data_IF_814811892006
#
_entry.id   IF_814811892006
#
_cell.length_a   1.000
_cell.length_b   1.000
_cell.length_c   1.000
_cell.angle_alpha   90.00
_cell.angle_beta   90.00
_cell.angle_gamma   90.00
#
_symmetry.space_group_name_H-M   'P 1'
#
loop_
_entity.id
_entity.type
_entity.pdbx_description
1 polymer ?
#
# COMPACT_ATOMS: atom_id res chain seq x y z
N UNK A 1 -9.60 -22.19 30.97
CA UNK A 1 -8.53 -21.45 29.69
C UNK A 1 -9.18 -19.52 29.70
N UNK A 2 -7.94 -18.96 29.39
CA UNK A 2 -7.88 -17.30 29.47
C UNK A 2 -8.00 -17.21 28.25
N UNK A 3 -9.46 -16.62 27.98
CA UNK A 3 -9.54 -16.06 26.36
C UNK A 3 -8.96 -14.87 26.43
N UNK A 4 -7.50 -15.43 25.21
CA UNK A 4 -7.05 -14.50 24.72
C UNK A 4 -7.73 -13.31 23.72
N UNK A 5 -7.80 -11.83 24.07
CA UNK A 5 -8.25 -10.62 23.25
C UNK A 5 -7.92 -11.26 22.19
N UNK A 6 -8.41 -11.35 20.98
CA UNK A 6 -7.91 -11.67 19.63
C UNK A 6 -8.09 -9.98 18.91
N UNK A 7 -7.19 -9.68 18.44
CA UNK A 7 -7.27 -8.36 17.44
C UNK A 7 -8.02 -8.81 16.11
N UNK A 8 -9.16 -8.11 15.64
CA UNK A 8 -9.24 -8.13 14.52
C UNK A 8 -8.41 -7.51 13.75
N UNK A 9 -8.47 -8.34 12.07
CA UNK A 9 -7.65 -8.02 10.55
C UNK A 9 -6.72 -6.64 10.74
N UNK A 10 -7.60 -5.80 10.93
CA UNK A 10 -7.18 -4.55 10.88
C UNK A 10 -5.98 -3.83 11.38
N UNK A 11 -6.74 -4.40 13.02
CA UNK A 11 -5.77 -4.05 14.12
C UNK A 11 -4.49 -4.93 13.95
N UNK A 12 -4.32 -5.80 13.75
CA UNK A 12 -3.37 -7.28 13.39
C UNK A 12 -2.46 -6.68 12.32
N UNK A 13 -2.99 -6.65 11.16
CA UNK A 13 -2.24 -5.67 10.11
C UNK A 13 -1.39 -4.76 10.46
N UNK A 14 -2.10 -3.63 10.83
CA UNK A 14 -1.56 -2.42 11.16
C UNK A 14 -0.35 -2.93 12.57
N UNK A 15 -0.28 -3.94 13.67
CA UNK A 15 0.57 -4.16 13.87
C UNK A 15 1.81 -4.65 13.64
N UNK A 16 1.64 -5.83 12.41
CA UNK A 16 2.49 -5.95 11.57
C UNK A 16 2.92 -5.40 11.04
N UNK A 17 2.56 -3.95 10.05
CA UNK A 17 3.08 -3.44 8.93
C UNK A 17 4.18 -2.49 10.24
N UNK A 18 4.02 -2.06 11.43
CA UNK A 18 4.51 -1.82 12.62
C UNK A 18 5.87 -2.23 12.89
N UNK A 19 5.47 -3.05 13.15
CA UNK A 19 7.30 -4.26 13.48
C UNK A 19 7.69 -5.08 12.55
N UNK A 20 7.39 -4.88 11.29
CA UNK A 20 7.79 -5.32 10.06
C UNK A 20 8.16 -4.34 8.87
N UNK A 21 8.24 -3.10 9.25
CA UNK A 21 8.32 -2.33 7.98
C UNK A 21 8.72 -2.55 6.72
N UNK A 22 9.14 -3.40 6.23
CA UNK A 22 10.29 -4.24 5.25
C UNK A 22 8.82 -5.21 4.12
N UNK A 23 7.81 -5.86 5.17
CA UNK A 23 7.98 -7.14 4.71
C UNK A 23 6.05 -6.37 4.64
N UNK A 24 5.86 -5.89 5.47
CA UNK A 24 4.09 -5.96 5.19
C UNK A 24 3.69 -4.88 5.04
N UNK A 25 2.61 -4.43 3.74
CA UNK A 25 2.62 -3.12 3.54
C UNK A 25 1.15 -2.68 4.77
N UNK A 26 1.17 -1.55 4.74
CA UNK A 26 0.28 -0.87 5.74
C UNK A 26 -1.19 -1.13 4.88
N UNK A 27 -2.19 -1.33 5.74
CA UNK A 27 -3.64 -2.09 5.45
C UNK A 27 -4.45 -1.19 6.17
N UNK A 28 -5.06 -0.29 5.72
CA UNK A 28 -6.16 0.57 5.93
C UNK A 28 -7.68 0.82 5.16
N UNK A 29 -8.81 0.76 5.70
CA UNK A 29 -9.99 1.31 5.22
C UNK A 29 -9.13 2.55 3.81
N UNK A 30 -8.61 3.08 3.20
CA UNK A 30 -8.56 4.23 2.39
C UNK A 30 -7.58 2.89 1.27
N UNK A 31 -6.42 2.06 1.74
CA UNK A 31 -6.08 1.30 0.64
C UNK A 31 -7.00 0.36 0.15
N UNK A 32 -7.49 -0.19 0.91
CA UNK A 32 -8.92 -1.03 0.85
C UNK A 32 -10.07 -0.38 -0.56
N UNK A 33 -10.21 0.96 -0.19
CA UNK A 33 -10.95 1.75 -0.95
C UNK A 33 -10.14 2.09 -2.36
N UNK A 34 -9.48 2.25 -2.51
CA UNK A 34 -8.53 2.42 -3.67
C UNK A 34 -7.75 1.18 -4.75
N UNK A 35 -7.69 0.22 -4.07
CA UNK A 35 -6.83 -0.76 -4.69
C UNK A 35 -7.96 -2.19 -4.77
N UNK A 36 -9.14 -1.83 -4.35
CA UNK A 36 -10.35 -3.12 -3.90
C UNK A 36 -9.76 -4.23 -3.87
N UNK A 37 -9.01 -4.18 -2.55
CA UNK A 37 -8.37 -5.67 -2.25
C UNK A 37 -9.46 -5.70 -1.10
N UNK A 38 -10.28 -6.60 -0.94
CA UNK A 38 -11.17 -6.84 -0.15
C UNK A 38 -10.35 -7.38 1.64
N UNK A 39 -9.15 -8.10 1.27
CA UNK A 39 -8.54 -8.22 2.83
C UNK A 39 -7.30 -7.48 2.41
N UNK A 40 -6.38 -7.36 3.92
CA UNK A 40 -4.56 -7.33 3.76
C UNK A 40 -4.11 -8.56 3.12
N UNK A 41 -4.21 -10.02 2.45
CA UNK A 41 -3.54 -10.76 2.07
C UNK A 41 -2.98 -10.48 0.74
N UNK A 42 -4.80 -9.81 0.16
CA UNK A 42 -4.71 -9.54 -1.50
C UNK A 42 -3.61 -8.87 -2.00
N UNK A 43 -3.90 -7.33 -1.27
CA UNK A 43 -2.94 -6.02 -1.84
C UNK A 43 -1.84 -6.79 -1.10
N UNK A 44 -1.31 -7.51 -0.20
CA UNK A 44 -0.23 -8.41 -0.03
C UNK A 44 0.62 -8.94 -1.02
N UNK A 45 0.08 -9.74 -1.72
CA UNK A 45 0.34 -10.48 -2.97
C UNK A 45 0.48 -9.60 -4.15
N UNK A 46 -0.63 -8.76 -4.51
CA UNK A 46 -0.67 -7.94 -5.48
C UNK A 46 0.61 -6.94 -5.29
N UNK A 47 1.42 -6.30 -4.26
CA UNK A 47 2.34 -5.50 -3.88
C UNK A 47 3.54 -6.56 -4.49
N UNK A 48 3.60 -7.53 -3.89
CA UNK A 48 5.10 -8.25 -4.12
C UNK A 48 5.38 -8.94 -5.43
N UNK A 49 3.84 -9.24 -6.64
CA UNK A 49 4.08 -8.82 -7.54
C UNK A 49 4.81 -7.82 -8.30
N UNK A 50 3.94 -6.66 -7.83
CA UNK A 50 4.66 -5.59 -8.30
C UNK A 50 6.26 -5.01 -8.19
N UNK A 51 6.50 -5.53 -7.21
CA UNK A 51 8.32 -5.38 -6.93
C UNK A 51 9.15 -6.65 -7.22
N UNK A 52 8.82 -7.79 -8.06
CA UNK A 52 9.17 -8.07 -8.99
C UNK A 52 9.45 -7.48 -10.50
N UNK A 53 8.73 -6.20 -10.84
CA UNK A 53 9.31 -5.17 -11.87
C UNK A 53 10.40 -4.25 -11.41
N UNK A 54 11.55 -4.14 -12.03
CA UNK A 54 12.52 -3.73 -11.46
C UNK A 54 12.33 -2.31 -11.71
N UNK A 55 11.27 -1.80 -12.24
CA UNK A 55 11.38 -0.27 -12.88
C UNK A 55 10.67 0.54 -11.82
N UNK A 56 9.86 -0.64 -11.39
CA UNK A 56 8.83 0.19 -9.97
C UNK A 56 9.59 0.63 -8.80
N UNK A 57 10.27 -0.33 -8.75
CA UNK A 57 11.37 -0.17 -7.19
C UNK A 57 12.45 0.33 -7.51
N UNK A 58 13.05 0.56 -9.01
CA UNK A 58 14.25 2.03 -9.42
C UNK A 58 12.71 3.59 -9.30
N UNK A 59 12.16 3.75 -9.76
CA UNK A 59 10.88 4.74 -9.47
C UNK A 59 10.94 4.94 -7.97
N UNK A 60 10.52 4.21 -7.54
CA UNK A 60 10.48 4.66 -5.84
C UNK A 60 11.82 4.86 -5.41
N UNK A 61 12.83 4.53 -5.13
CA UNK A 61 13.77 4.83 -5.10
C UNK A 61 14.47 6.12 -5.38
N UNK A 62 13.70 6.34 -6.59
CA UNK A 62 14.34 7.84 -7.20
C UNK A 62 13.43 8.80 -6.08
N UNK A 63 11.91 8.48 -5.97
CA UNK A 63 11.12 9.48 -5.41
C UNK A 63 11.94 9.04 -4.20
N UNK A 64 11.69 8.33 -3.04
CA UNK A 64 12.75 8.68 -1.91
C UNK A 64 13.82 9.38 -2.38
N UNK A 65 14.40 9.14 -2.73
CA UNK A 65 16.05 10.06 -2.74
C UNK A 65 15.56 11.56 -3.29
N UNK A 66 15.07 11.71 -4.13
CA UNK A 66 14.02 13.36 -4.81
C UNK A 66 13.75 14.21 -3.99
N UNK A 67 12.82 13.01 -2.61
CA UNK A 67 11.96 13.71 -1.62
C UNK A 67 12.95 14.08 -0.12
N UNK A 68 14.26 13.63 -0.58
CA UNK A 68 15.24 14.06 0.78
C UNK A 68 15.17 12.60 2.06
N UNK A 69 14.29 11.67 1.81
CA UNK A 69 13.66 10.38 2.73
C UNK A 69 14.96 9.69 2.91
N UNK A 70 15.05 9.30 4.02
CA UNK A 70 16.13 8.66 4.84
C UNK A 70 15.91 7.17 4.26
N UNK A 71 17.72 6.56 4.20
CA UNK A 71 17.55 5.23 3.58
C UNK A 71 16.52 4.44 4.37
N UNK A 72 16.53 4.54 5.73
CA UNK A 72 15.88 3.30 6.54
C UNK A 72 14.65 3.48 6.09
N UNK A 73 14.03 4.62 5.38
CA UNK A 73 11.97 3.93 4.57
C UNK A 73 12.25 3.29 3.70
N UNK A 74 12.05 2.17 4.59
CA UNK A 74 11.65 0.99 3.28
C UNK A 74 10.76 1.53 1.88
N UNK A 75 11.46 1.20 0.72
CA UNK A 75 10.88 1.44 -0.44
C UNK A 75 9.28 0.81 -0.61
N UNK A 76 8.80 -0.11 0.69
CA UNK A 76 7.47 -0.69 0.66
C UNK A 76 6.58 1.07 1.30
N UNK A 77 7.54 1.42 2.27
CA UNK A 77 6.63 2.09 2.82
C UNK A 77 6.67 3.55 2.27
N UNK A 78 7.71 4.16 1.46
CA UNK A 78 7.65 4.87 -0.06
C UNK A 78 5.86 4.62 -0.91
N UNK A 79 6.42 3.58 -0.84
CA UNK A 79 4.83 3.42 -1.54
C UNK A 79 3.62 3.23 -0.99
N UNK A 80 3.61 3.28 0.00
CA UNK A 80 2.81 3.04 1.30
C UNK A 80 1.99 4.70 1.28
N UNK A 81 2.67 5.43 1.18
CA UNK A 81 2.81 6.95 1.63
C UNK A 81 2.24 7.47 0.37
N UNK A 82 2.86 7.16 -0.96
CA UNK A 82 2.14 7.53 -2.15
C UNK A 82 0.36 7.34 -2.38
N UNK A 83 0.25 5.80 -2.43
CA UNK A 83 -0.93 5.64 -2.32
C UNK A 83 -1.97 6.35 -1.54
N UNK A 84 -1.29 6.58 -0.54
CA UNK A 84 -2.24 7.12 0.37
C UNK A 84 -2.69 8.71 0.56
N UNK A 85 -1.34 9.19 -0.28
CA UNK A 85 -1.35 10.60 -0.99
C UNK A 85 -2.78 10.87 -2.23
N UNK A 86 -2.30 9.74 -2.75
CA UNK A 86 -3.03 9.93 -4.26
C UNK A 86 -4.63 9.42 -3.54
N UNK A 87 -4.79 9.11 -2.79
CA UNK A 87 -6.31 8.47 -2.46
C UNK A 87 -6.95 9.58 -1.48
N UNK A 88 -5.83 10.56 -0.97
CA UNK A 88 -6.19 11.56 0.44
C UNK A 88 -6.37 12.58 -0.70
N UNK A 89 -6.12 13.21 -1.65
CA UNK A 89 -5.86 14.23 -2.72
C UNK A 89 -7.03 13.73 -3.72
N UNK A 90 -7.06 12.48 -4.73
CA UNK A 90 -7.95 12.04 -5.14
C UNK A 90 -9.62 11.69 -5.18
N UNK A 91 -10.25 13.11 -4.70
CA UNK A 91 -11.54 13.42 -4.90
C UNK A 91 -11.76 14.41 -5.74
N UNK A 92 -10.82 14.45 -6.69
CA UNK A 92 -10.45 15.16 -8.13
C UNK A 92 -10.12 15.11 -9.54
N UNK A 93 -10.32 13.22 -9.28
CA UNK A 93 -10.13 12.74 -11.27
C UNK A 93 -11.51 12.76 -12.15
N UNK A 94 -11.11 13.58 -12.99
CA UNK A 94 -12.60 13.57 -13.80
C UNK A 94 -12.90 11.93 -14.56
N UNK A 95 -14.53 12.07 -14.82
CA UNK A 95 -14.57 10.55 -15.38
C UNK A 95 -14.17 9.86 -16.10
N UNK A 96 -13.28 10.54 -17.11
CA UNK A 96 -12.91 10.06 -18.52
C UNK A 96 -11.59 8.88 -18.06
N UNK A 97 -11.40 8.90 -16.93
CA UNK A 97 -9.81 7.68 -16.74
C UNK A 97 -11.05 6.38 -16.72
N UNK A 98 -12.35 6.13 -15.89
CA UNK A 98 -12.83 5.34 -15.45
C UNK A 98 -12.95 4.29 -17.07
N UNK A 99 -13.20 5.19 -17.93
CA UNK A 99 -13.56 3.84 -18.87
C UNK A 99 -12.96 3.16 -19.68
N UNK A 100 -11.46 2.98 -19.09
CA UNK A 100 -10.66 2.13 -19.93
C UNK A 100 -10.42 0.67 -19.65
N UNK A 101 -11.30 0.19 -18.40
CA UNK A 101 -10.70 -0.94 -17.80
C UNK A 101 -12.46 -1.79 -18.44
N UNK A 102 -13.20 -1.44 -18.98
CA UNK A 102 -14.33 -2.56 -19.04
C UNK A 102 -14.21 -2.89 -20.64
N UNK A 103 -13.38 -2.75 -21.38
CA UNK A 103 -13.47 -3.85 -22.42
C UNK A 103 -12.65 -4.01 -22.73
N UNK A 104 -12.26 -5.16 -22.87
CA UNK A 104 -11.55 -6.72 -22.53
C UNK A 104 -12.48 -8.25 -21.99
#
# INVERSE_FOLDING_TARGET
>A
MRKVRTFGPVRTSKLLARKRPHLVPIYDEHIRTQFGAPHSGDQWSAWAGMFADPTLVQHLAALRRSAGVDGSVSLLRVLDVVVWMEGKHGSSVPESARTAHAEL
#
